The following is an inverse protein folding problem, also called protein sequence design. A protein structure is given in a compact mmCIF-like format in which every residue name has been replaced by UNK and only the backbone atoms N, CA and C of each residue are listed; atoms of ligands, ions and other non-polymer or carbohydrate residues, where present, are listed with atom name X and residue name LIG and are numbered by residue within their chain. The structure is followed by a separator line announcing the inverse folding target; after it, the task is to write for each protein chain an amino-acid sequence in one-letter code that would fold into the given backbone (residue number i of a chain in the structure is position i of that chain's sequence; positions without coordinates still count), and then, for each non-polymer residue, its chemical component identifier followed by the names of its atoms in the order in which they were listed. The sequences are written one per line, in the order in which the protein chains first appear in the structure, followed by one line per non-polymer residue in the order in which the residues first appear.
data_IF_748589775627
#
_entry.id   IF_748589775627
#
_cell.length_a   1.000
_cell.length_b   1.000
_cell.length_c   1.000
_cell.angle_alpha   90.00
_cell.angle_beta   90.00
_cell.angle_gamma   90.00
#
_symmetry.space_group_name_H-M   'P 1'
#
loop_
_entity.id
_entity.type
_entity.pdbx_description
1 polymer ?
#
# COMPACT_ATOMS: atom_id res chain seq x y z
N UNK A 1 15.38 -10.08 6.03
CA UNK A 1 15.66 -10.25 7.10
C UNK A 1 14.45 -9.30 8.30
N UNK A 2 13.94 -10.11 9.11
CA UNK A 2 12.73 -9.11 9.67
C UNK A 2 12.81 -8.44 11.03
N UNK A 3 12.56 -6.96 11.09
CA UNK A 3 12.82 -6.43 12.08
C UNK A 3 11.86 -6.43 12.84
N UNK A 4 12.23 -6.80 14.47
CA UNK A 4 11.79 -6.92 15.52
C UNK A 4 12.19 -5.50 16.09
N UNK A 5 10.37 -5.01 16.24
CA UNK A 5 10.69 -4.02 16.94
C UNK A 5 9.90 -4.27 18.28
N UNK A 6 10.62 -3.52 19.60
CA UNK A 6 10.10 -3.78 20.59
C UNK A 6 9.57 -1.99 21.01
N UNK A 7 8.26 -2.20 21.21
CA UNK A 7 7.84 -0.81 21.66
C UNK A 7 8.08 -0.88 23.48
N UNK A 8 7.94 0.07 23.85
CA UNK A 8 7.40 -0.09 25.47
C UNK A 8 6.37 -0.18 25.64
N UNK A 9 5.76 -0.93 26.18
CA UNK A 9 4.59 -1.21 27.49
C UNK A 9 4.39 -0.63 28.71
N UNK A 10 2.72 -0.82 28.46
CA UNK A 10 2.04 -0.14 29.96
C UNK A 10 2.57 -1.49 31.35
N UNK A 11 2.83 -0.88 32.01
CA UNK A 11 3.30 -1.93 33.25
C UNK A 11 2.57 -2.88 33.61
N UNK A 12 1.61 -3.11 33.12
CA UNK A 12 0.40 -4.46 33.20
C UNK A 12 0.36 -5.79 32.48
N UNK A 13 1.00 -5.54 31.16
CA UNK A 13 0.39 -6.34 29.73
C UNK A 13 1.97 -7.39 29.67
N UNK A 14 0.98 -8.87 29.15
CA UNK A 14 2.31 -9.59 28.55
C UNK A 14 3.14 -9.21 27.14
N UNK A 15 4.23 -8.99 26.98
CA UNK A 15 5.13 -8.91 26.24
C UNK A 15 4.17 -9.25 25.02
N UNK A 16 3.66 -8.84 23.67
CA UNK A 16 3.02 -9.13 22.72
C UNK A 16 4.01 -8.60 21.91
N UNK A 17 5.02 -10.11 21.37
CA UNK A 17 5.70 -9.99 19.85
C UNK A 17 4.58 -9.18 18.95
N UNK A 18 5.31 -8.50 18.16
CA UNK A 18 4.81 -7.72 17.25
C UNK A 18 5.80 -8.04 15.84
N UNK A 19 5.26 -8.94 15.06
CA UNK A 19 6.45 -9.02 14.11
C UNK A 19 5.69 -8.36 12.78
N UNK A 20 6.78 -7.12 12.97
CA UNK A 20 6.69 -6.68 11.45
C UNK A 20 7.40 -7.69 10.23
N UNK A 21 6.02 -7.97 8.95
CA UNK A 21 6.15 -8.26 8.69
C UNK A 21 7.45 -7.45 7.52
N UNK A 22 8.54 -8.14 7.31
CA UNK A 22 9.43 -7.47 6.31
C UNK A 22 8.39 -7.52 5.00
N UNK A 23 8.13 -6.03 4.46
CA UNK A 23 7.49 -5.84 3.11
C UNK A 23 8.36 -6.19 2.79
N UNK A 24 8.24 -6.76 1.65
CA UNK A 24 8.88 -7.18 0.57
C UNK A 24 8.60 -5.16 -0.63
N UNK A 25 9.62 -4.89 -0.29
CA UNK A 25 9.61 -2.96 -0.67
C UNK A 25 9.62 -3.35 -1.92
N UNK A 26 7.94 -3.48 -2.90
CA UNK A 26 7.91 -3.71 -4.40
C UNK A 26 8.07 -2.25 -4.76
N UNK A 27 9.29 -1.79 -5.09
CA UNK A 27 9.22 -0.65 -5.87
C UNK A 27 8.32 -0.96 -7.04
N UNK A 28 7.20 -0.46 -7.28
CA UNK A 28 6.54 0.01 -8.58
C UNK A 28 6.55 1.35 -8.92
N UNK A 29 6.47 1.84 -9.89
CA UNK A 29 6.53 3.25 -10.49
C UNK A 29 4.96 3.58 -10.93
N UNK A 30 4.34 4.30 -10.33
CA UNK A 30 2.95 4.40 -11.01
C UNK A 30 2.85 5.61 -11.74
N UNK A 31 2.12 5.81 -12.48
CA UNK A 31 1.78 7.23 -13.24
C UNK A 31 0.51 7.65 -12.97
N UNK A 32 1.10 8.87 -11.96
CA UNK A 32 -0.17 9.81 -12.06
C UNK A 32 -0.67 11.22 -13.01
N UNK A 33 -1.48 10.84 -12.87
CA UNK A 33 -2.64 12.34 -13.74
C UNK A 33 -2.93 13.03 -12.67
N UNK A 34 -2.27 14.24 -12.62
CA UNK A 34 -2.84 15.54 -11.86
C UNK A 34 -3.83 16.39 -12.58
N UNK A 35 -4.77 17.01 -11.65
CA UNK A 35 -5.77 17.90 -12.46
C UNK A 35 -6.01 19.13 -11.41
N UNK A 36 -5.96 20.42 -11.96
CA UNK A 36 -6.34 21.20 -10.41
C UNK A 36 -7.95 21.65 -10.83
N UNK A 37 -8.60 21.15 -9.92
CA UNK A 37 -9.96 21.82 -9.99
C UNK A 37 -10.04 22.92 -8.83
N UNK A 38 -10.73 24.40 -9.05
CA UNK A 38 -10.70 25.17 -8.40
C UNK A 38 -9.36 25.12 -7.27
N UNK A 39 -9.72 24.89 -6.19
CA UNK A 39 -8.70 25.28 -4.95
C UNK A 39 -8.22 24.14 -4.85
N UNK A 40 -8.96 22.69 -5.42
CA UNK A 40 -8.30 21.60 -4.99
C UNK A 40 -7.53 20.85 -6.45
N UNK A 41 -6.27 19.93 -6.23
CA UNK A 41 -6.06 19.31 -6.78
C UNK A 41 -6.60 17.41 -6.63
N UNK A 42 -7.25 16.97 -8.13
CA UNK A 42 -7.51 15.90 -8.25
C UNK A 42 -6.51 14.83 -8.82
N UNK A 43 -6.06 13.36 -8.71
CA UNK A 43 -5.19 12.79 -9.54
C UNK A 43 -5.93 11.51 -9.23
N UNK A 44 -5.26 10.58 -10.68
CA UNK A 44 -5.33 9.19 -10.88
C UNK A 44 -4.82 8.71 -11.25
N UNK A 45 -4.38 7.01 -10.49
CA UNK A 45 -3.22 6.65 -11.29
C UNK A 45 -3.86 5.48 -12.87
N UNK A 46 -2.77 5.76 -13.59
CA UNK A 46 -2.89 5.27 -15.30
C UNK A 46 -3.00 3.44 -14.79
N UNK A 47 -2.09 3.22 -14.33
CA UNK A 47 -2.23 1.59 -14.09
C UNK A 47 -3.15 0.98 -13.03
N UNK A 48 -3.68 1.51 -12.64
CA UNK A 48 -4.64 1.02 -11.34
C UNK A 48 -6.38 2.03 -11.30
N UNK A 49 -6.91 1.61 -12.22
CA UNK A 49 -8.26 1.96 -12.56
C UNK A 49 -9.08 1.74 -10.79
N UNK A 50 -9.52 3.18 -10.64
CA UNK A 50 -10.55 3.32 -9.28
C UNK A 50 -9.37 4.05 -8.38
N UNK A 51 -7.96 3.58 -8.23
CA UNK A 51 -6.93 4.46 -8.19
C UNK A 51 -7.07 6.20 -7.86
N UNK A 52 -7.68 6.87 -6.65
CA UNK A 52 -7.80 8.31 -6.82
C UNK A 52 -7.47 9.12 -5.66
N UNK A 53 -6.74 10.48 -6.22
CA UNK A 53 -6.32 10.91 -4.92
C UNK A 53 -6.73 12.71 -5.16
N UNK A 54 -7.13 12.90 -3.68
CA UNK A 54 -7.53 14.54 -3.59
C UNK A 54 -6.51 15.25 -2.59
N UNK A 55 -6.15 16.73 -2.33
CA UNK A 55 -5.24 17.45 -2.15
C UNK A 55 -5.71 18.81 -2.20
N UNK A 56 -5.15 19.72 -0.94
CA UNK A 56 -5.25 21.27 -1.65
C UNK A 56 -3.57 21.80 -1.87
N UNK A 57 -3.02 20.95 -1.64
CA UNK A 57 -1.40 21.34 -2.53
C UNK A 57 -1.47 19.65 -3.42
N UNK A 58 -0.37 20.17 -4.14
CA UNK A 58 0.34 18.52 -4.88
C UNK A 58 1.09 17.71 -4.37
N UNK A 59 1.57 18.07 -3.14
CA UNK A 59 2.10 17.22 -1.97
C UNK A 59 0.91 16.25 -1.59
N UNK A 60 0.08 16.74 -1.13
CA UNK A 60 -1.09 15.82 -0.31
C UNK A 60 -2.12 15.62 -1.31
N UNK A 61 -2.33 15.63 -2.26
CA UNK A 61 -2.93 14.96 -3.89
C UNK A 61 -1.93 13.51 -4.24
N UNK A 62 -0.62 13.81 -4.06
CA UNK A 62 0.70 12.70 -4.15
C UNK A 62 0.11 11.22 -3.54
N UNK A 63 0.39 12.07 -2.20
CA UNK A 63 0.65 11.34 -0.96
C UNK A 63 -1.00 10.55 -0.66
N UNK A 64 -2.22 11.08 -0.94
CA UNK A 64 -3.22 10.64 -0.79
C UNK A 64 -3.25 9.87 -2.21
N UNK A 65 -3.05 9.85 -3.23
CA UNK A 65 -2.86 8.54 -4.13
C UNK A 65 -2.09 7.63 -4.05
N UNK A 66 -1.13 8.04 -3.60
CA UNK A 66 0.18 6.86 -2.84
C UNK A 66 -1.00 5.71 -1.96
N UNK A 67 -1.74 6.20 -0.93
CA UNK A 67 -1.97 5.17 -0.23
C UNK A 67 -3.62 4.90 -0.84
N UNK A 68 -4.32 5.40 -1.71
CA UNK A 68 -5.45 4.95 -2.46
C UNK A 68 -4.67 3.60 -3.06
N UNK A 69 -3.50 3.54 -3.88
CA UNK A 69 -2.58 2.63 -4.63
C UNK A 69 -2.21 1.52 -3.80
N UNK A 70 -1.91 1.43 -2.51
CA UNK A 70 -1.41 0.81 -1.56
C UNK A 70 -2.39 0.00 -0.78
N UNK A 71 -4.05 0.63 -0.88
CA UNK A 71 -5.25 0.09 -0.53
C UNK A 71 -6.11 -1.24 -1.62
N UNK A 72 -5.58 -0.57 -3.01
CA UNK A 72 -6.26 -1.46 -4.02
C UNK A 72 -5.11 -2.58 -3.99
N UNK A 73 -3.85 -2.02 -4.23
CA UNK A 73 -2.78 -4.21 -4.07
C UNK A 73 -3.50 -4.46 -3.45
N UNK A 74 -3.18 -4.18 -1.61
CA UNK A 74 -3.70 -4.75 -0.56
C UNK A 74 -4.99 -5.51 -0.72
N UNK A 75 -6.00 -4.99 -1.11
CA UNK A 75 -7.99 -5.66 -1.51
C UNK A 75 -7.46 -6.59 -2.57
N UNK A 76 -6.85 -6.23 -3.66
CA UNK A 76 -6.46 -7.19 -4.70
C UNK A 76 -5.63 -8.34 -4.48
N UNK A 77 -4.53 -8.51 -3.71
CA UNK A 77 -3.98 -9.14 -3.02
C UNK A 77 -4.51 -10.70 -2.08
N UNK A 78 -5.48 -10.03 -1.23
CA UNK A 78 -6.40 -10.64 -0.04
C UNK A 78 -7.73 -11.33 -0.73
N UNK A 79 -8.68 -10.34 -2.16
CA UNK A 79 -9.13 -11.51 -2.82
C UNK A 79 -8.84 -12.34 -3.66
N UNK A 80 -7.35 -12.08 -4.32
CA UNK A 80 -6.77 -13.04 -5.22
C UNK A 80 -6.39 -14.34 -4.30
N UNK A 81 -6.14 -14.14 -3.33
CA UNK A 81 -5.65 -15.36 -2.18
C UNK A 81 -7.08 -16.51 -1.61
N UNK A 82 -8.04 -15.89 -1.91
CA UNK A 82 -9.54 -16.42 -1.71
C UNK A 82 -9.47 -17.45 -2.51
N UNK A 83 -9.66 -18.96 -1.91
CA UNK A 83 -9.88 -20.08 -2.58
C UNK A 83 -8.18 -20.62 -3.18
N UNK A 84 -7.22 -19.83 -3.43
CA UNK A 84 -5.99 -20.44 -3.79
C UNK A 84 -5.55 -21.54 -2.76
N UNK A 85 -5.37 -22.97 -3.36
CA UNK A 85 -4.51 -23.81 -2.86
C UNK A 85 -3.47 -23.84 -1.50
N UNK A 86 -3.44 -24.10 -0.46
CA UNK A 86 -2.43 -23.65 0.50
C UNK A 86 -0.97 -24.30 -0.07
N UNK A 87 -0.89 -25.23 -0.92
CA UNK A 87 0.17 -26.29 -1.39
C UNK A 87 0.32 -25.08 -2.68
N UNK A 88 -0.36 -24.16 -3.52
CA UNK A 88 -0.11 -23.22 -4.77
C UNK A 88 1.33 -22.57 -4.45
N UNK A 89 2.50 -22.89 -5.77
CA UNK A 89 3.70 -22.36 -5.31
C UNK A 89 3.40 -20.63 -5.84
N UNK A 90 4.11 -19.92 -5.05
CA UNK A 90 4.34 -18.54 -5.30
C UNK A 90 5.70 -18.07 -5.40
N UNK A 91 5.51 -17.37 -6.92
CA UNK A 91 6.94 -16.79 -7.25
C UNK A 91 7.06 -15.11 -7.31
N UNK A 92 7.88 -14.23 -7.44
CA UNK A 92 7.92 -12.49 -7.43
C UNK A 92 8.38 -12.84 -9.05
N UNK A 93 7.47 -12.28 -9.80
CA UNK A 93 8.05 -11.56 -11.23
C UNK A 93 8.17 -10.43 -11.21
N UNK A 94 9.14 -9.96 -11.64
CA UNK A 94 9.41 -8.70 -12.14
C UNK A 94 9.51 -8.46 -13.78
N UNK A 95 9.18 -7.07 -13.83
CA UNK A 95 8.74 -6.85 -15.18
C UNK A 95 9.84 -5.28 -15.62
N UNK A 96 10.37 -5.01 -16.59
CA UNK A 96 10.96 -3.83 -17.07
C UNK A 96 10.30 -3.19 -17.99
#
# INVERSE_FOLDING_TARGET
MALVKLEPMPDDAEPTFVFQKPEAVVRNEFTAVIEKDEDWFVAHCLEIPGAHGQGKTREDVLENLAEAILLHMEMRREDSLRGVPVEAIREVIVVQ
#
